data_IF_577560146998
#
_entry.id   IF_577560146998
#
_cell.length_a   1.000
_cell.length_b   1.000
_cell.length_c   1.000
_cell.angle_alpha   90.00
_cell.angle_beta   90.00
_cell.angle_gamma   90.00
#
_symmetry.space_group_name_H-M   'P 1'
#
loop_
_entity.id
_entity.type
_entity.pdbx_description
1 polymer ?
#
# COMPACT_ATOMS: atom_id res chain seq x y z
N UNK A 1 7.81 67.20 13.17
CA UNK A 1 7.63 65.67 13.69
C UNK A 1 7.36 65.00 12.27
N UNK A 2 7.83 63.99 11.67
CA UNK A 2 7.75 63.19 10.41
C UNK A 2 8.52 63.73 9.27
N UNK A 3 10.01 63.33 9.21
CA UNK A 3 10.85 63.43 8.67
C UNK A 3 11.80 62.30 8.50
N UNK A 4 12.30 61.92 9.95
CA UNK A 4 12.92 60.47 10.39
C UNK A 4 12.88 59.33 10.15
N UNK A 5 10.91 59.15 10.07
CA UNK A 5 10.82 57.83 9.77
C UNK A 5 10.91 57.28 8.15
N UNK A 6 10.57 57.71 7.26
CA UNK A 6 10.55 58.22 6.02
C UNK A 6 11.88 57.44 5.44
N UNK A 7 13.04 57.54 6.29
CA UNK A 7 14.57 57.28 5.35
C UNK A 7 14.66 55.82 6.06
N UNK A 8 14.56 55.18 7.26
CA UNK A 8 14.54 54.01 7.80
C UNK A 8 13.33 53.09 7.25
N UNK A 9 12.16 53.75 6.35
CA UNK A 9 11.18 52.81 5.81
C UNK A 9 11.95 52.74 4.47
N UNK A 10 12.83 53.30 3.93
CA UNK A 10 12.90 53.01 2.33
C UNK A 10 14.42 52.50 2.47
N UNK A 11 15.08 51.76 3.74
CA UNK A 11 16.63 50.99 3.39
C UNK A 11 15.84 49.79 3.91
N UNK A 12 14.59 49.31 4.55
CA UNK A 12 14.59 48.25 4.77
C UNK A 12 13.77 47.52 3.35
N UNK A 13 13.07 48.45 2.19
CA UNK A 13 12.72 47.49 1.34
C UNK A 13 13.31 47.76 0.62
N UNK A 14 14.65 47.86 0.18
CA UNK A 14 15.52 48.39 -1.40
C UNK A 14 16.47 46.90 -0.84
N UNK A 15 16.45 46.24 0.54
CA UNK A 15 17.26 45.27 0.21
C UNK A 15 17.06 43.81 -0.15
N UNK A 16 15.94 43.61 -0.48
CA UNK A 16 14.45 42.77 -0.27
C UNK A 16 14.60 42.11 -1.69
N UNK A 17 15.52 42.65 -2.66
CA UNK A 17 15.72 41.54 -4.03
C UNK A 17 16.36 40.45 -3.44
N UNK A 18 16.04 39.16 -3.86
CA UNK A 18 16.87 37.94 -3.56
C UNK A 18 17.37 37.17 -4.91
N UNK A 19 17.65 38.24 -5.92
CA UNK A 19 18.82 38.54 -7.12
C UNK A 19 19.61 38.82 -6.87
N UNK A 20 20.04 39.76 -5.48
CA UNK A 20 21.45 40.35 -5.49
C UNK A 20 21.92 39.79 -3.98
N UNK A 21 23.20 39.65 -3.89
CA UNK A 21 23.72 39.23 -2.60
C UNK A 21 23.73 40.45 -1.52
N UNK A 22 23.13 39.78 -0.87
CA UNK A 22 23.46 40.84 0.60
C UNK A 22 24.55 41.63 1.09
N UNK A 23 25.64 40.75 1.35
CA UNK A 23 26.97 41.72 1.19
C UNK A 23 27.66 42.27 -0.01
N UNK A 24 27.53 43.72 0.29
CA UNK A 24 28.03 44.60 -0.95
C UNK A 24 29.54 44.42 -0.80
N UNK A 25 30.25 43.74 -0.96
CA UNK A 25 31.89 43.37 -1.09
C UNK A 25 31.62 42.21 -2.16
N UNK A 26 30.60 41.44 -2.17
CA UNK A 26 31.08 40.06 -3.01
C UNK A 26 30.20 40.70 -4.47
N UNK A 27 31.28 41.15 -5.28
CA UNK A 27 31.35 41.59 -6.70
C UNK A 27 30.45 39.79 -7.40
N UNK A 28 29.29 41.02 -7.69
CA UNK A 28 28.42 39.82 -8.98
C UNK A 28 28.09 40.39 -10.02
N UNK A 29 27.96 39.30 -10.97
CA UNK A 29 27.86 39.97 -12.25
C UNK A 29 26.41 38.91 -12.85
N UNK A 30 25.21 40.02 -12.94
CA UNK A 30 24.01 39.12 -13.51
C UNK A 30 24.15 38.81 -14.92
N UNK A 31 24.40 37.77 -15.09
CA UNK A 31 24.38 36.93 -16.77
C UNK A 31 22.99 36.41 -16.96
N UNK A 32 23.14 36.86 -18.17
CA UNK A 32 21.70 36.40 -18.86
C UNK A 32 21.51 34.80 -18.44
N UNK A 33 20.29 34.35 -18.57
CA UNK A 33 19.90 33.26 -18.04
C UNK A 33 20.05 32.32 -19.46
N UNK A 34 21.09 31.44 -19.63
CA UNK A 34 21.31 30.82 -20.80
C UNK A 34 20.04 29.36 -20.94
N UNK A 35 19.22 29.79 -21.35
CA UNK A 35 17.38 28.64 -21.44
C UNK A 35 18.80 27.72 -21.58
N UNK A 36 18.84 27.75 -23.07
CA UNK A 36 19.57 26.00 -23.52
C UNK A 36 20.35 25.45 -22.57
N UNK A 37 21.54 26.05 -21.92
CA UNK A 37 22.21 25.31 -21.17
C UNK A 37 21.32 24.92 -20.00
N UNK A 38 20.55 25.98 -19.42
CA UNK A 38 19.40 25.10 -18.40
C UNK A 38 18.64 23.84 -18.63
N UNK A 39 17.97 23.87 -20.04
CA UNK A 39 17.54 22.98 -20.41
C UNK A 39 18.42 21.73 -20.75
N UNK A 40 19.52 22.30 -21.23
CA UNK A 40 20.33 20.74 -21.41
C UNK A 40 20.37 20.13 -20.18
N UNK A 41 20.62 20.70 -19.19
CA UNK A 41 20.69 20.07 -17.32
C UNK A 41 19.36 19.28 -17.15
N UNK A 42 18.51 20.87 -17.57
CA UNK A 42 16.83 19.59 -16.87
C UNK A 42 16.79 18.27 -17.52
N UNK A 43 17.40 18.47 -18.84
CA UNK A 43 16.89 17.09 -19.53
C UNK A 43 17.96 16.15 -19.33
N UNK A 44 19.51 16.33 -18.94
CA UNK A 44 20.16 15.68 -18.36
C UNK A 44 19.73 14.98 -16.88
N UNK A 45 19.40 15.87 -16.10
CA UNK A 45 18.54 15.45 -14.91
C UNK A 45 17.31 14.32 -15.03
N UNK A 46 16.59 14.77 -16.05
CA UNK A 46 15.21 13.52 -16.00
C UNK A 46 15.55 12.36 -16.85
N UNK A 47 16.49 12.54 -18.12
CA UNK A 47 17.22 11.65 -18.05
C UNK A 47 17.74 10.41 -17.02
N UNK A 48 18.54 11.08 -16.35
CA UNK A 48 18.70 10.72 -14.96
C UNK A 48 17.72 10.09 -14.08
N UNK A 49 16.83 10.27 -13.85
CA UNK A 49 15.97 10.32 -13.51
C UNK A 49 14.81 8.88 -13.58
N UNK A 50 15.06 8.89 -15.39
CA UNK A 50 14.16 7.84 -15.99
C UNK A 50 15.12 6.63 -15.76
N UNK A 51 16.39 6.88 -16.05
CA UNK A 51 17.05 5.88 -16.05
C UNK A 51 17.05 5.23 -14.61
N UNK A 52 17.71 5.98 -13.44
CA UNK A 52 16.96 5.37 -12.47
C UNK A 52 15.96 4.52 -11.95
N UNK A 53 14.73 5.03 -12.66
CA UNK A 53 13.23 4.55 -12.57
C UNK A 53 13.36 2.85 -12.78
N UNK A 54 14.41 3.18 -14.30
CA UNK A 54 14.48 1.41 -15.19
C UNK A 54 15.54 0.42 -14.15
N UNK A 55 16.55 1.36 -13.58
CA UNK A 55 17.56 0.34 -12.96
C UNK A 55 16.90 0.01 -11.40
N UNK A 56 15.63 0.80 -11.09
CA UNK A 56 15.53 0.48 -9.88
C UNK A 56 13.54 0.54 -9.68
N UNK A 57 13.08 -0.39 -10.87
CA UNK A 57 11.96 -0.64 -10.68
C UNK A 57 11.18 -0.93 -9.60
N UNK A 58 10.03 -0.03 -9.47
CA UNK A 58 9.17 -0.92 -8.44
C UNK A 58 8.41 -2.08 -8.61
N UNK A 59 8.40 -2.79 -7.31
CA UNK A 59 7.73 -4.30 -7.54
C UNK A 59 6.35 -4.14 -7.90
N UNK A 60 6.05 -3.80 -8.87
CA UNK A 60 4.25 -3.86 -9.38
C UNK A 60 3.94 -5.31 -8.95
N UNK A 61 3.63 -6.09 -7.67
CA UNK A 61 2.80 -6.54 -7.31
C UNK A 61 1.45 -6.54 -7.55
N UNK A 62 0.98 -7.38 -9.18
CA UNK A 62 -0.24 -7.52 -9.47
C UNK A 62 -1.25 -8.10 -8.00
N UNK A 63 -2.88 -7.26 -8.21
CA UNK A 63 -3.70 -7.96 -6.79
C UNK A 63 -3.93 -9.05 -7.37
N UNK A 64 -4.13 -9.90 -6.13
CA UNK A 64 -4.81 -10.79 -5.97
C UNK A 64 -6.46 -10.54 -6.05
N UNK A 65 -6.64 -11.71 -6.89
CA UNK A 65 -8.09 -11.96 -6.96
C UNK A 65 -8.18 -13.16 -6.42
N UNK A 66 -9.30 -13.89 -6.38
CA UNK A 66 -9.68 -15.03 -5.80
C UNK A 66 -9.77 -16.19 -7.09
N UNK A 67 -10.11 -15.80 -8.08
CA UNK A 67 -10.40 -16.39 -9.47
C UNK A 67 -8.92 -17.15 -9.52
N UNK A 68 -7.94 -15.90 -9.31
CA UNK A 68 -6.39 -16.57 -9.66
C UNK A 68 -6.17 -17.72 -8.60
N UNK A 69 -6.28 -17.34 -7.42
CA UNK A 69 -6.14 -18.15 -6.89
C UNK A 69 -7.30 -19.71 -6.88
N UNK A 70 -8.10 -19.36 -6.90
CA UNK A 70 -8.87 -20.72 -7.31
C UNK A 70 -8.87 -21.51 -8.83
N UNK A 71 -7.76 -21.08 -9.41
CA UNK A 71 -7.06 -21.64 -10.49
C UNK A 71 -6.03 -22.47 -10.08
N UNK A 72 -5.24 -21.64 -9.37
CA UNK A 72 -4.04 -22.22 -8.81
C UNK A 72 -3.88 -23.31 -8.12
N UNK A 73 -4.89 -23.01 -7.32
CA UNK A 73 -5.17 -23.82 -6.10
C UNK A 73 -6.93 -23.85 -5.43
N UNK A 74 -7.58 -24.89 -6.09
CA UNK A 74 -8.96 -24.55 -6.18
C UNK A 74 -9.44 -25.51 -4.89
N UNK A 75 -8.61 -26.32 -3.79
CA UNK A 75 -9.03 -26.85 -2.51
C UNK A 75 -8.54 -25.95 -1.29
N UNK A 76 -8.51 -24.98 -1.54
CA UNK A 76 -7.34 -23.99 -0.44
C UNK A 76 -8.74 -22.93 -0.76
N UNK A 77 -9.61 -22.56 -1.77
CA UNK A 77 -10.57 -21.58 -1.90
C UNK A 77 -11.93 -22.46 -1.26
N UNK A 78 -12.17 -24.02 -1.50
CA UNK A 78 -12.77 -24.67 -0.53
C UNK A 78 -12.75 -24.97 0.91
N UNK A 79 -11.77 -25.02 1.05
CA UNK A 79 -11.17 -24.93 2.89
C UNK A 79 -11.96 -23.57 3.22
N UNK A 80 -11.57 -22.73 2.55
CA UNK A 80 -12.10 -20.84 3.45
C UNK A 80 -13.01 -20.94 2.96
N UNK A 81 -14.16 -21.32 2.21
CA UNK A 81 -15.49 -21.52 2.08
C UNK A 81 -16.09 -22.25 2.87
N UNK A 82 -15.46 -23.65 3.35
CA UNK A 82 -16.08 -24.45 4.32
C UNK A 82 -15.32 -23.57 6.05
N UNK A 83 -14.85 -22.97 6.03
CA UNK A 83 -14.69 -22.39 7.34
C UNK A 83 -15.59 -21.28 7.64
N UNK A 84 -15.82 -20.33 6.45
CA UNK A 84 -16.95 -19.60 6.07
C UNK A 84 -18.08 -20.34 6.66
N UNK A 85 -18.45 -20.80 6.09
CA UNK A 85 -20.16 -22.07 6.43
C UNK A 85 -20.10 -22.51 7.84
N UNK A 86 -19.19 -23.12 8.16
CA UNK A 86 -18.90 -23.73 9.65
C UNK A 86 -18.35 -21.99 10.72
N UNK A 87 -18.25 -21.09 10.27
CA UNK A 87 -17.78 -19.77 11.27
C UNK A 87 -16.62 -20.12 11.85
N UNK A 88 -15.81 -20.71 11.36
CA UNK A 88 -14.68 -20.78 12.12
C UNK A 88 -13.50 -20.61 11.36
N UNK A 89 -13.37 -19.72 10.23
CA UNK A 89 -12.40 -18.96 9.63
C UNK A 89 -12.13 -17.71 10.83
N UNK A 90 -11.04 -16.84 10.39
CA UNK A 90 -10.53 -15.75 11.48
C UNK A 90 -11.23 -14.59 11.36
N UNK A 91 -11.64 -14.44 9.66
CA UNK A 91 -13.23 -12.92 9.80
C UNK A 91 -14.40 -13.42 10.42
N UNK A 92 -15.05 -14.97 10.12
CA UNK A 92 -16.08 -15.08 11.34
C UNK A 92 -16.04 -15.46 12.67
N UNK A 93 -14.52 -15.27 13.44
CA UNK A 93 -14.12 -15.74 14.64
C UNK A 93 -13.91 -14.26 15.31
N UNK A 94 -13.49 -13.17 14.11
CA UNK A 94 -13.22 -11.67 14.56
C UNK A 94 -14.26 -11.24 15.25
N UNK A 95 -14.57 -11.26 16.31
CA UNK A 95 -15.52 -10.64 17.34
C UNK A 95 -15.46 -9.26 17.07
N UNK A 96 -16.24 -8.42 16.33
CA UNK A 96 -16.52 -7.14 15.99
C UNK A 96 -16.89 -6.31 17.02
N UNK A 97 -16.09 -5.32 17.87
CA UNK A 97 -16.37 -4.40 19.04
C UNK A 97 -16.08 -3.50 17.92
N UNK A 98 -15.94 -3.01 16.86
CA UNK A 98 -16.01 -1.72 15.83
C UNK A 98 -17.10 -2.12 14.72
N UNK A 99 -17.82 -1.12 15.03
CA UNK A 99 -18.61 -0.77 14.63
C UNK A 99 -18.54 0.15 12.92
N UNK A 100 -18.48 -0.73 11.48
CA UNK A 100 -20.07 -0.78 11.40
C UNK A 100 -20.36 -2.32 10.65
N UNK A 101 -19.80 -2.97 10.81
CA UNK A 101 -19.77 -4.45 10.27
C UNK A 101 -20.50 -5.39 10.67
N UNK A 102 -21.15 -5.67 11.27
CA UNK A 102 -21.88 -7.06 12.19
C UNK A 102 -22.78 -7.65 10.92
N UNK A 103 -21.80 -8.59 9.85
CA UNK A 103 -22.49 -9.93 9.03
C UNK A 103 -22.19 -10.91 9.27
N UNK A 104 -23.40 -11.93 9.34
CA UNK A 104 -22.93 -13.50 9.00
C UNK A 104 -21.85 -13.63 7.80
N UNK A 105 -20.67 -14.02 8.14
CA UNK A 105 -20.00 -14.60 7.05
C UNK A 105 -20.89 -15.57 6.24
N UNK A 106 -21.12 -16.85 6.82
CA UNK A 106 -21.88 -17.81 6.13
C UNK A 106 -22.78 -16.90 5.41
N UNK A 107 -23.78 -16.66 5.28
CA UNK A 107 -24.87 -15.79 4.42
C UNK A 107 -24.15 -15.11 3.38
N UNK A 108 -23.18 -14.44 3.77
CA UNK A 108 -22.61 -13.42 2.68
C UNK A 108 -21.26 -14.00 1.83
N UNK A 109 -20.35 -15.06 2.00
CA UNK A 109 -19.72 -15.79 1.38
C UNK A 109 -20.28 -17.47 1.00
N UNK A 110 -21.25 -17.66 1.46
CA UNK A 110 -21.97 -19.23 1.01
C UNK A 110 -23.74 -19.08 0.57
N UNK A 111 -24.40 -18.62 1.12
CA UNK A 111 -25.65 -18.89 1.31
C UNK A 111 -26.10 -17.77 -0.02
N UNK A 112 -25.69 -16.78 -0.05
CA UNK A 112 -26.14 -15.67 -1.09
C UNK A 112 -25.38 -16.01 -2.18
N UNK A 113 -24.35 -16.17 -2.33
CA UNK A 113 -23.62 -16.62 -3.52
C UNK A 113 -24.18 -17.85 -4.11
N UNK A 114 -24.28 -18.97 -3.53
CA UNK A 114 -24.92 -20.12 -3.77
C UNK A 114 -26.67 -20.19 -4.15
N UNK A 115 -27.40 -19.53 -3.37
CA UNK A 115 -28.41 -18.75 -4.13
C UNK A 115 -28.39 -18.30 -5.54
N UNK A 116 -27.75 -17.07 -5.47
CA UNK A 116 -27.50 -16.83 -6.55
C UNK A 116 -26.74 -17.57 -8.18
N UNK A 117 -25.59 -18.89 -7.63
CA UNK A 117 -25.41 -19.57 -8.35
C UNK A 117 -26.51 -20.41 -8.70
N UNK A 118 -27.55 -21.03 -7.84
CA UNK A 118 -28.46 -21.93 -8.39
C UNK A 118 -29.53 -21.07 -9.34
N UNK A 119 -29.62 -20.24 -8.96
CA UNK A 119 -30.92 -19.36 -9.82
C UNK A 119 -30.28 -18.88 -11.44
N UNK A 120 -29.22 -18.67 -11.49
CA UNK A 120 -28.52 -18.70 -12.44
C UNK A 120 -28.05 -20.22 -13.61
N UNK A 121 -27.54 -21.45 -12.79
CA UNK A 121 -27.34 -22.52 -13.53
C UNK A 121 -28.71 -23.51 -13.63
N UNK A 122 -29.75 -23.45 -13.10
CA UNK A 122 -30.60 -24.21 -12.64
C UNK A 122 -30.24 -25.65 -12.04
N UNK A 123 -30.72 -25.94 -10.61
CA UNK A 123 -30.39 -27.04 -10.07
C UNK A 123 -31.30 -27.11 -8.51
N UNK A 124 -31.13 -27.53 -7.64
CA UNK A 124 -31.37 -27.77 -6.66
C UNK A 124 -30.95 -26.88 -5.08
N UNK A 125 -31.75 -26.31 -4.30
CA UNK A 125 -30.79 -25.72 -3.30
C UNK A 125 -30.84 -26.61 -2.18
N UNK A 126 -29.42 -27.44 -2.54
CA UNK A 126 -29.10 -27.98 -1.66
C UNK A 126 -28.79 -28.14 0.12
N UNK A 127 -28.53 -26.13 0.17
CA UNK A 127 -28.73 -25.89 1.12
C UNK A 127 -30.08 -25.65 2.53
N UNK A 128 -31.17 -25.42 1.77
CA UNK A 128 -32.36 -25.59 2.49
C UNK A 128 -32.83 -26.98 2.69
N UNK A 129 -31.80 -28.16 2.38
CA UNK A 129 -31.97 -29.52 2.63
C UNK A 129 -30.99 -29.99 4.13
N UNK A 130 -29.76 -28.98 3.77
CA UNK A 130 -29.45 -28.68 5.27
C UNK A 130 -29.97 -28.27 6.23
N UNK A 131 -30.82 -27.19 5.60
CA UNK A 131 -31.11 -26.26 7.03
C UNK A 131 -32.29 -26.90 7.54
N UNK A 132 -32.45 -28.17 6.75
CA UNK A 132 -34.17 -28.71 7.21
C UNK A 132 -33.56 -30.22 8.27
N UNK A 133 -32.09 -30.05 8.43
CA UNK A 133 -31.22 -31.31 9.20
C UNK A 133 -31.50 -30.89 11.22
N UNK A 134 -31.01 -31.49 11.52
CA UNK A 134 -30.94 -31.35 13.34
C UNK A 134 -29.49 -30.87 13.09
N UNK A 135 -29.59 -29.82 14.53
CA UNK A 135 -28.20 -29.19 14.65
C UNK A 135 -26.58 -30.57 14.35
N UNK A 136 -27.63 -31.77 14.99
CA UNK A 136 -26.03 -32.63 15.35
C UNK A 136 -25.37 -33.38 14.05
N UNK A 137 -26.86 -32.95 12.86
CA UNK A 137 -26.78 -33.69 11.60
C UNK A 137 -25.92 -32.40 10.95
N UNK A 138 -26.61 -31.13 10.49
CA UNK A 138 -25.27 -30.09 10.43
C UNK A 138 -24.11 -30.09 10.73
N UNK A 139 -23.98 -29.99 11.97
CA UNK A 139 -22.56 -30.30 11.98
C UNK A 139 -21.74 -31.26 11.51
N UNK A 140 -22.18 -32.81 11.57
CA UNK A 140 -21.84 -33.90 11.13
C UNK A 140 -21.30 -33.35 9.26
N UNK A 141 -22.48 -33.09 8.89
CA UNK A 141 -22.04 -32.35 7.37
C UNK A 141 -20.79 -31.83 7.47
N UNK A 142 -20.81 -30.56 8.10
CA UNK A 142 -19.62 -29.73 8.13
C UNK A 142 -18.04 -30.26 8.24
N UNK A 143 -18.27 -31.08 9.97
CA UNK A 143 -16.97 -31.79 9.66
C UNK A 143 -16.54 -32.96 8.52
N UNK A 144 -17.46 -33.73 8.26
CA UNK A 144 -17.01 -34.69 7.04
C UNK A 144 -16.47 -33.32 5.67
N UNK A 145 -17.10 -32.03 5.61
CA UNK A 145 -16.75 -31.94 4.55
C UNK A 145 -15.37 -30.78 4.99
N UNK A 146 -15.08 -30.78 5.78
CA UNK A 146 -13.99 -29.75 6.35
C UNK A 146 -12.87 -31.29 6.09
N UNK A 147 -12.88 -32.41 6.55
CA UNK A 147 -12.24 -33.68 6.22
C UNK A 147 -11.82 -33.57 4.35
N UNK A 148 -12.90 -33.52 3.93
CA UNK A 148 -12.91 -33.83 2.30
C UNK A 148 -12.17 -33.18 1.83
N UNK A 149 -12.28 -31.63 1.94
CA UNK A 149 -11.32 -30.61 1.54
C UNK A 149 -9.94 -30.36 1.81
N UNK A 150 -9.90 -30.92 2.84
CA UNK A 150 -8.59 -31.41 3.92
C UNK A 150 -7.49 -32.30 2.66
N UNK A 151 -8.35 -33.65 2.46
CA UNK A 151 -8.00 -34.55 1.93
C UNK A 151 -9.30 -35.25 1.40
N UNK A 152 -9.49 -35.17 0.00
CA UNK A 152 -10.42 -36.02 -0.53
C UNK A 152 -10.68 -37.26 -0.27
N UNK A 153 -9.87 -38.51 -0.36
CA UNK A 153 -9.41 -39.61 -0.18
C UNK A 153 -9.88 -40.19 1.28
N UNK A 154 -9.72 -38.94 2.25
CA UNK A 154 -10.68 -39.32 4.03
C UNK A 154 -11.99 -39.86 3.88
N UNK A 155 -12.83 -39.60 3.08
CA UNK A 155 -14.16 -39.45 2.74
C UNK A 155 -14.68 -40.18 1.90
N UNK A 156 -15.39 -41.57 2.51
CA UNK A 156 -16.06 -41.98 1.34
C UNK A 156 -17.15 -41.18 0.04
N UNK A 157 -16.84 -42.18 -1.45
CA UNK A 157 -17.71 -41.34 -2.16
C UNK A 157 -18.75 -41.40 -2.15
N UNK A 158 -19.87 -42.46 -0.94
CA UNK A 158 -21.10 -42.15 -1.13
C UNK A 158 -21.82 -40.97 -0.14
N UNK A 159 -20.56 -40.75 0.60
CA UNK A 159 -20.50 -39.85 2.02
C UNK A 159 -21.07 -38.41 1.09
N UNK A 160 -19.47 -38.43 0.33
CA UNK A 160 -19.50 -37.24 -0.49
C UNK A 160 -20.61 -36.90 -1.31
N UNK A 161 -21.53 -37.47 -2.01
CA UNK A 161 -22.77 -37.30 -2.88
C UNK A 161 -23.93 -36.91 -2.20
N UNK A 162 -23.85 -37.47 -1.22
CA UNK A 162 -25.07 -36.96 0.31
C UNK A 162 -24.75 -36.14 0.77
N UNK A 163 -23.51 -35.14 0.95
CA UNK A 163 -23.48 -33.74 1.90
C UNK A 163 -23.69 -32.73 1.35
N UNK A 164 -24.99 -31.69 1.60
CA UNK A 164 -24.72 -30.75 0.71
C UNK A 164 -23.93 -29.82 0.68
N UNK A 165 -23.19 -29.57 1.85
CA UNK A 165 -22.24 -28.74 2.32
C UNK A 165 -20.90 -28.97 1.23
N UNK A 166 -20.53 -29.92 1.10
CA UNK A 166 -19.67 -30.53 -0.23
C UNK A 166 -20.14 -29.85 -1.61
N UNK A 167 -21.38 -30.30 -1.98
CA UNK A 167 -22.10 -30.21 -2.96
C UNK A 167 -22.09 -28.37 -2.97
N UNK A 168 -22.26 -27.55 -2.28
CA UNK A 168 -22.54 -26.61 -2.35
C UNK A 168 -21.03 -25.56 -2.26
N UNK A 169 -19.99 -26.13 -1.63
CA UNK A 169 -18.25 -25.73 -2.01
C UNK A 169 -17.83 -25.80 -3.02
N UNK A 170 -18.52 -26.82 -3.35
CA UNK A 170 -17.80 -27.29 -5.41
C UNK A 170 -18.21 -26.64 -6.06
N UNK A 171 -19.45 -26.01 -6.29
CA UNK A 171 -20.37 -25.32 -6.83
C UNK A 171 -19.88 -24.01 -6.19
N UNK A 172 -19.70 -23.33 -5.80
CA UNK A 172 -18.98 -21.92 -5.02
C UNK A 172 -17.67 -22.28 -5.86
N UNK A 173 -16.61 -22.95 -5.37
CA UNK A 173 -15.70 -22.96 -5.62
C UNK A 173 -15.08 -22.95 -7.32
N UNK A 174 -15.63 -23.72 -8.13
CA UNK A 174 -16.11 -23.55 -9.56
C UNK A 174 -16.48 -22.65 -10.45
N UNK A 175 -17.56 -21.47 -9.35
CA UNK A 175 -18.13 -20.65 -10.05
C UNK A 175 -16.53 -19.51 -9.13
N UNK A 176 -15.88 -19.83 -8.44
CA UNK A 176 -14.67 -18.79 -7.91
C UNK A 176 -13.23 -19.03 -9.17
N UNK A 177 -13.49 -20.35 -9.57
CA UNK A 177 -12.62 -20.10 -11.07
C UNK A 177 -13.02 -19.12 -12.06
N UNK A 178 -14.21 -19.06 -12.27
CA UNK A 178 -14.74 -17.76 -13.30
C UNK A 178 -14.80 -16.71 -13.20
N UNK A 179 -14.15 -15.76 -11.77
CA UNK A 179 -14.38 -14.54 -11.44
C UNK A 179 -15.71 -14.47 -10.79
N UNK A 180 -16.82 -14.96 -11.32
CA UNK A 180 -18.14 -14.54 -10.80
C UNK A 180 -18.49 -14.74 -9.40
N UNK A 181 -17.64 -15.48 -8.77
CA UNK A 181 -17.88 -15.69 -7.26
C UNK A 181 -17.43 -14.23 -6.49
N UNK A 182 -16.50 -13.65 -6.95
CA UNK A 182 -15.67 -12.26 -6.45
C UNK A 182 -16.90 -11.21 -7.22
N UNK A 183 -17.72 -11.12 -7.87
CA UNK A 183 -18.31 -10.13 -8.72
C UNK A 183 -19.40 -10.37 -7.53
N UNK A 184 -20.24 -11.61 -7.36
CA UNK A 184 -21.58 -12.12 -6.84
C UNK A 184 -20.83 -11.42 -4.98
N UNK A 185 -20.04 -11.76 -4.26
CA UNK A 185 -20.21 -11.27 -2.99
C UNK A 185 -19.81 -9.60 -2.79
N UNK A 186 -19.17 -9.19 -4.05
CA UNK A 186 -18.96 -7.75 -3.53
C UNK A 186 -20.27 -6.87 -4.14
N UNK A 187 -21.05 -7.67 -5.08
CA UNK A 187 -22.43 -6.95 -5.35
C UNK A 187 -23.32 -6.44 -4.31
N UNK A 188 -23.67 -6.63 -3.36
CA UNK A 188 -24.12 -5.78 -2.36
C UNK A 188 -23.75 -4.30 -1.94
N UNK A 189 -22.86 -4.04 -1.73
CA UNK A 189 -22.18 -3.21 -1.80
C UNK A 189 -22.68 -1.44 -3.28
N UNK A 190 -23.23 -0.70 -2.70
CA UNK A 190 -23.36 0.04 -3.64
C UNK A 190 -22.50 0.98 -4.18
N UNK A 191 -20.99 0.71 -3.31
CA UNK A 191 -20.06 1.89 -3.68
C UNK A 191 -18.36 1.01 -4.13
N UNK A 192 -18.97 -0.43 -4.70
CA UNK A 192 -17.77 -1.14 -5.41
C UNK A 192 -16.86 -1.48 -4.31
N UNK A 193 -17.10 -1.69 -3.19
CA UNK A 193 -16.25 -2.09 -1.51
C UNK A 193 -15.71 -3.32 -2.01
N UNK A 194 -14.45 -3.34 -2.13
CA UNK A 194 -13.32 -4.58 -2.66
C UNK A 194 -13.49 -5.58 -1.12
N UNK A 195 -14.02 -5.05 0.22
CA UNK A 195 -13.59 -5.31 1.52
C UNK A 195 -14.52 -6.95 1.76
N UNK A 196 -15.01 -7.66 0.98
CA UNK A 196 -15.46 -8.76 1.20
C UNK A 196 -14.38 -9.92 0.14
N UNK A 197 -13.72 -9.69 -0.41
CA UNK A 197 -12.82 -10.23 -1.49
C UNK A 197 -11.71 -9.80 -0.60
N UNK A 198 -11.26 -8.83 -0.07
CA UNK A 198 -10.02 -9.13 0.68
C UNK A 198 -9.98 -9.93 2.09
N UNK A 199 -11.24 -9.72 2.38
CA UNK A 199 -11.59 -10.45 3.88
C UNK A 199 -11.19 -12.05 3.63
N UNK A 200 -11.88 -12.41 2.67
CA UNK A 200 -12.25 -13.29 2.48
C UNK A 200 -10.62 -14.24 1.30
N UNK A 201 -9.78 -13.38 1.25
CA UNK A 201 -8.39 -13.55 0.91
C UNK A 201 -7.78 -13.37 1.99
N UNK A 202 -7.74 -13.04 2.50
CA UNK A 202 -7.58 -12.64 4.12
C UNK A 202 -7.19 -14.30 4.82
N UNK A 203 -8.44 -14.44 4.66
CA UNK A 203 -8.95 -16.51 5.12
C UNK A 203 -8.05 -16.75 4.68
N UNK A 204 -7.36 -16.80 3.55
CA UNK A 204 -6.80 -17.93 2.50
C UNK A 204 -5.36 -17.84 2.91
N UNK A 205 -4.91 -17.06 3.62
CA UNK A 205 -3.38 -17.31 4.31
C UNK A 205 -2.29 -16.51 2.61
N UNK A 206 -3.08 -16.61 1.93
CA UNK A 206 -2.48 -16.20 0.47
C UNK A 206 -1.39 -14.92 0.60
N UNK A 207 -2.17 -13.89 1.30
CA UNK A 207 -1.55 -12.77 0.65
C UNK A 207 -0.61 -12.91 1.99
N UNK A 208 -0.35 -13.58 3.74
CA UNK A 208 1.04 -13.97 4.16
C UNK A 208 2.10 -14.46 3.86
N UNK A 209 2.05 -15.56 3.14
CA UNK A 209 2.70 -15.88 1.80
C UNK A 209 3.36 -15.22 0.38
N UNK A 210 2.80 -14.58 0.37
CA UNK A 210 3.14 -13.53 -0.73
C UNK A 210 3.39 -12.39 0.18
N UNK A 211 3.45 -11.93 1.45
CA UNK A 211 4.08 -10.93 2.08
C UNK A 211 5.64 -11.40 2.64
N UNK A 212 5.72 -12.51 3.20
CA UNK A 212 6.99 -13.26 2.84
C UNK A 212 7.57 -13.56 1.88
N UNK A 213 6.93 -13.66 0.54
CA UNK A 213 7.68 -13.91 -0.41
C UNK A 213 8.71 -12.65 -0.56
N UNK A 214 8.00 -11.69 -0.60
CA UNK A 214 8.23 -10.28 -1.02
C UNK A 214 8.78 -9.10 0.24
N UNK A 215 9.50 -10.09 1.45
CA UNK A 215 9.75 -9.59 2.97
C UNK A 215 9.08 -8.75 3.52
N UNK A 216 8.00 -8.32 3.34
CA UNK A 216 6.97 -7.80 3.89
C UNK A 216 6.27 -8.59 5.37
N UNK A 217 6.32 -8.49 5.93
CA UNK A 217 5.87 -8.38 7.18
C UNK A 217 4.14 -8.11 8.20
N UNK A 218 3.40 -9.02 8.30
CA UNK A 218 1.96 -9.05 8.33
C UNK A 218 1.26 -7.95 8.88
N UNK A 219 2.25 -7.49 10.04
CA UNK A 219 2.03 -6.08 10.88
C UNK A 219 2.10 -5.01 10.11
N UNK A 220 2.40 -4.72 8.90
CA UNK A 220 3.22 -3.94 8.26
C UNK A 220 2.35 -3.84 6.97
N UNK A 221 0.91 -4.71 6.80
CA UNK A 221 -0.03 -4.57 5.85
C UNK A 221 -0.63 -2.87 5.91
N UNK A 222 -0.42 -2.20 4.48
CA UNK A 222 -0.59 -0.44 4.50
C UNK A 222 0.68 0.54 4.90
N UNK A 223 1.90 -0.40 5.49
CA UNK A 223 3.16 0.30 5.19
C UNK A 223 4.09 -0.33 4.76
N UNK A 224 4.39 0.05 3.32
CA UNK A 224 5.90 -0.68 2.45
C UNK A 224 7.04 -0.69 3.52
N UNK A 225 7.24 -1.66 4.33
CA UNK A 225 8.24 -1.72 5.45
C UNK A 225 9.42 -2.56 4.55
N UNK A 226 10.34 -1.89 3.71
CA UNK A 226 10.65 -2.02 2.44
C UNK A 226 12.24 -2.46 3.21
N UNK A 227 12.36 -3.50 4.32
CA UNK A 227 13.69 -3.21 5.42
C UNK A 227 13.45 -5.02 6.44
N UNK A 228 14.64 -5.56 5.17
CA UNK A 228 15.25 -6.64 6.18
C UNK A 228 16.65 -6.35 6.00
N UNK A 229 17.50 -6.99 6.99
CA UNK A 229 18.75 -5.99 7.44
C UNK A 229 19.97 -6.00 7.03
N UNK A 230 20.88 -6.04 8.02
CA UNK A 230 21.99 -4.96 7.80
C UNK A 230 22.87 -4.88 6.86
N UNK A 231 22.39 -5.24 5.64
CA UNK A 231 23.87 -5.58 4.71
C UNK A 231 23.29 -4.26 3.71
N UNK A 232 24.39 -3.46 3.84
CA UNK A 232 23.74 -2.10 2.29
C UNK A 232 24.09 -2.48 1.18
N UNK A 233 23.49 -3.73 1.15
CA UNK A 233 23.55 -4.40 -0.23
C UNK A 233 22.32 -4.40 -0.88
N UNK A 234 21.09 -4.31 -0.74
CA UNK A 234 19.62 -4.00 -1.28
C UNK A 234 19.12 -2.35 -0.64
N UNK A 235 19.64 -1.56 -1.52
CA UNK A 235 18.81 -0.62 -1.68
C UNK A 235 17.37 -0.88 -2.20
N UNK A 236 16.38 -0.98 -0.96
CA UNK A 236 14.85 -1.27 -1.03
C UNK A 236 14.22 -0.71 -2.64
N UNK A 237 13.97 -1.57 -3.68
CA UNK A 237 13.13 -1.07 -4.87
C UNK A 237 11.68 -0.21 -4.61
N UNK A 238 11.42 0.19 -3.64
CA UNK A 238 9.87 0.97 -3.62
C UNK A 238 10.08 2.21 -3.81
N UNK A 239 9.22 3.41 -3.21
CA UNK A 239 9.96 4.58 -3.41
C UNK A 239 10.96 5.10 -2.91
N UNK A 240 11.77 5.08 -3.52
CA UNK A 240 13.12 5.76 -3.02
C UNK A 240 13.06 6.79 -2.19
N UNK A 241 12.13 7.75 -2.76
CA UNK A 241 11.49 9.59 -2.12
C UNK A 241 11.46 9.00 -0.33
N UNK A 242 11.05 8.32 -0.21
CA UNK A 242 10.18 7.75 1.31
C UNK A 242 12.00 7.04 1.73
N UNK A 243 12.99 6.67 1.62
CA UNK A 243 14.36 6.16 1.81
C UNK A 243 14.68 7.06 3.47
N UNK A 244 14.34 8.60 3.52
CA UNK A 244 14.44 9.60 4.34
C UNK A 244 13.41 8.80 5.54
N UNK A 245 12.50 8.47 5.45
CA UNK A 245 11.56 8.08 6.68
C UNK A 245 11.99 6.81 7.15
N UNK A 246 12.34 5.53 5.92
CA UNK A 246 12.91 4.25 6.30
C UNK A 246 13.57 4.38 7.21
N UNK A 247 14.55 5.29 6.81
CA UNK A 247 16.44 5.73 7.97
C UNK A 247 16.02 5.84 8.86
N UNK A 248 14.68 7.09 9.13
CA UNK A 248 14.95 7.47 10.59
C UNK A 248 13.63 6.31 11.36
N UNK A 249 13.35 5.78 10.80
CA UNK A 249 12.51 4.26 11.40
C UNK A 249 13.42 3.36 12.14
N UNK A 250 14.36 2.91 11.06
CA UNK A 250 15.28 1.88 11.16
C UNK A 250 16.30 2.42 12.24
N UNK A 251 16.87 3.64 12.21
CA UNK A 251 17.67 4.58 13.04
C UNK A 251 17.10 5.03 14.32
N UNK A 252 16.51 6.10 14.50
CA UNK A 252 16.70 6.95 15.46
C UNK A 252 15.13 6.67 16.46
N UNK A 253 14.52 6.18 15.35
CA UNK A 253 13.23 6.29 15.97
C UNK A 253 12.58 4.86 15.93
N UNK A 254 13.70 3.48 16.31
CA UNK A 254 13.57 2.16 15.94
C UNK A 254 13.00 1.68 16.94
N UNK A 255 12.63 2.31 18.15
CA UNK A 255 12.01 2.18 19.32
C UNK A 255 10.60 2.96 19.90
N UNK A 256 10.30 3.72 18.81
CA UNK A 256 8.89 4.93 19.05
C UNK A 256 7.94 4.00 18.94
N UNK A 257 6.99 3.86 19.45
CA UNK A 257 5.43 3.71 19.21
C UNK A 257 5.22 4.13 18.16
N UNK A 258 5.13 5.41 18.05
CA UNK A 258 4.56 6.14 16.87
C UNK A 258 5.84 6.29 15.70
N UNK A 259 6.43 6.16 15.43
CA UNK A 259 8.02 5.88 14.78
C UNK A 259 7.33 6.31 13.65
N UNK A 260 6.78 6.05 12.95
CA UNK A 260 6.14 6.51 11.55
C UNK A 260 5.23 8.00 11.52
N UNK A 261 4.75 7.91 12.68
CA UNK A 261 4.49 9.77 13.09
C UNK A 261 5.65 10.76 13.05
N UNK A 262 6.12 10.36 13.30
CA UNK A 262 7.22 11.37 14.32
C UNK A 262 8.03 11.39 13.00
N UNK A 263 8.24 10.09 12.12
CA UNK A 263 9.44 10.22 10.79
C UNK A 263 8.67 10.94 10.33
N UNK A 264 7.36 10.99 9.69
CA UNK A 264 6.53 11.87 8.84
C UNK A 264 6.75 13.17 9.24
N UNK A 265 6.22 13.11 10.63
CA UNK A 265 6.63 15.31 10.73
C UNK A 265 8.08 15.35 10.86
N UNK A 266 9.04 14.47 10.90
CA UNK A 266 10.08 15.13 11.04
C UNK A 266 10.35 15.48 9.37
N UNK A 267 10.89 14.58 8.47
CA UNK A 267 10.26 15.06 7.14
C UNK A 267 9.93 15.89 6.30
N UNK A 268 8.77 16.39 7.09
CA UNK A 268 7.59 17.14 6.60
C UNK A 268 7.92 18.60 7.37
N UNK A 269 8.77 18.40 8.28
CA UNK A 269 9.38 19.77 8.80
C UNK A 269 10.58 20.05 7.88
N UNK A 270 11.54 19.05 7.99
CA UNK A 270 12.57 19.25 6.80
C UNK A 270 12.44 19.70 5.72
N UNK A 271 11.71 19.48 4.70
CA UNK A 271 10.88 19.70 3.63
C UNK A 271 10.62 20.91 3.54
N UNK A 272 9.87 21.37 4.79
CA UNK A 272 9.25 22.90 4.88
C UNK A 272 9.96 23.75 5.03
N UNK A 273 11.05 23.44 6.09
CA UNK A 273 12.41 24.22 6.33
C UNK A 273 13.32 24.22 4.85
N UNK A 274 13.33 23.60 3.90
CA UNK A 274 13.90 23.56 2.46
C UNK A 274 13.55 24.26 1.92
N UNK A 275 11.85 24.36 1.83
CA UNK A 275 10.71 25.53 1.24
C UNK A 275 11.00 26.59 1.44
N UNK A 276 10.86 26.71 2.92
CA UNK A 276 11.42 28.16 3.75
C UNK A 276 12.76 28.71 3.40
N UNK A 277 13.52 27.82 3.28
CA UNK A 277 15.28 28.42 3.36
C UNK A 277 15.41 29.21 3.19
N UNK A 278 15.23 29.88 1.60
CA UNK A 278 15.48 31.30 1.26
C UNK A 278 14.43 32.43 2.31
N UNK A 279 13.50 32.13 3.04
CA UNK A 279 12.91 33.21 3.92
C UNK A 279 13.24 32.91 5.68
N UNK A 280 13.66 32.51 5.40
CA UNK A 280 13.84 31.91 7.43
C UNK A 280 15.41 32.61 7.38
N UNK A 281 15.23 34.05 8.19
CA UNK A 281 16.37 34.90 8.11
C UNK A 281 17.52 34.18 9.07
N UNK A 282 18.70 34.91 8.70
CA UNK A 282 20.17 34.09 9.08
C UNK A 282 20.32 32.93 8.55
N UNK A 283 19.34 31.46 8.52
CA UNK A 283 19.98 30.51 7.01
C UNK A 283 19.62 30.85 5.56
N UNK A 284 18.99 31.96 5.15
CA UNK A 284 19.06 32.60 3.42
C UNK A 284 20.41 33.40 3.40
N UNK A 285 21.37 33.56 4.69
CA UNK A 285 22.78 33.83 4.24
C UNK A 285 23.84 32.78 4.64
N UNK A 286 23.20 31.49 4.96
CA UNK A 286 24.53 30.37 5.26
C UNK A 286 25.09 29.98 4.17
N UNK A 287 24.62 30.44 2.83
CA UNK A 287 25.44 30.47 1.81
C UNK A 287 26.64 31.71 1.68
N UNK A 288 26.54 32.83 2.31
CA UNK A 288 27.33 33.40 2.53
C UNK A 288 28.43 33.52 3.34
N UNK A 289 27.75 32.96 4.69
CA UNK A 289 28.52 32.48 5.83
C UNK A 289 29.46 31.18 5.50
N UNK A 290 28.91 30.36 4.99
CA UNK A 290 29.99 29.21 4.84
C UNK A 290 31.15 29.79 3.29
N UNK A 291 31.02 30.87 3.03
CA UNK A 291 31.98 31.35 1.80
C UNK A 291 31.59 30.09 0.61
N UNK A 292 30.37 29.52 0.40
CA UNK A 292 30.07 28.68 -0.85
C UNK A 292 30.29 29.63 -2.62
N UNK A 293 30.54 31.10 -2.55
CA UNK A 293 30.59 31.67 -3.41
C UNK A 293 32.00 30.97 -4.46
N UNK A 294 32.84 30.57 -4.12
CA UNK A 294 33.93 30.44 -5.00
C UNK A 294 33.59 28.77 -5.48
N UNK A 295 32.43 28.06 -4.45
CA UNK A 295 32.18 26.45 -5.09
C UNK A 295 31.51 27.05 -6.31
N UNK A 296 29.80 28.02 -6.02
CA UNK A 296 28.98 28.02 -6.84
C UNK A 296 29.24 28.67 -7.99
N UNK A 297 29.84 30.12 -8.02
CA UNK A 297 30.45 30.85 -8.44
C UNK A 297 31.75 30.78 -9.09
N UNK A 298 32.46 30.11 -9.27
CA UNK A 298 34.37 29.78 -9.62
C UNK A 298 33.51 30.75 -11.14
N UNK A 299 34.55 31.65 -10.98
CA UNK A 299 35.10 32.23 -12.02
C UNK A 299 35.49 31.33 -13.10
N UNK A 300 34.94 30.92 -13.91
CA UNK A 300 35.46 30.75 -15.64
C UNK A 300 36.31 32.02 -16.22
N UNK A 301 37.26 32.54 -15.20
CA UNK A 301 38.20 33.64 -15.68
C UNK A 301 38.55 32.97 -17.27
N UNK A 302 38.02 33.04 -18.42
CA UNK A 302 38.07 33.12 -19.64
C UNK A 302 38.91 34.57 -19.69
N UNK A 303 39.78 35.09 -19.31
CA UNK A 303 40.58 36.03 -20.20
C UNK A 303 40.13 36.04 -21.41
N UNK A 304 38.56 37.15 -21.62
CA UNK A 304 38.94 37.36 -23.40
C UNK A 304 40.44 37.89 -23.29
N UNK A 305 41.10 37.56 -24.68
CA UNK A 305 41.91 38.42 -25.09
C UNK A 305 41.20 39.89 -25.95
#
# INVERSE_FOLDING_TARGET
MNEKTTAEEKEVTENSDPSKPYRKDIKYKMVAADHKKMFMRGGALFAGIVTLAFIFPSPFVAPYDIARIAKTDPMLISRTIVGEFGRTSDTATYFNSINPYTYDTREAYVDTPYRKYVASMGGFDVLADFSSKSAEVQKSFIDEAKQYFENPLSVGVTQVKLNPVITAVSALTSMATSALYEAVINQEDLNSNPTRSLRFLSDTGVMDIEALRVNMATEQWGMAREETPPELTHVPPGAWWFAPIGMLNSTVLANDPNGDRDAAIILGIVMLIFITFPYIPYLNRLSEKLNLAPFIWKDRSKKEE
#
